data_IF_929752669073
#
_entry.id   IF_929752669073
#
_cell.length_a   1.000
_cell.length_b   1.000
_cell.length_c   1.000
_cell.angle_alpha   90.00
_cell.angle_beta   90.00
_cell.angle_gamma   90.00
#
_symmetry.space_group_name_H-M   'P 1'
#
loop_
_entity.id
_entity.type
_entity.pdbx_description
1 polymer ?
#
# COMPACT_ATOMS: atom_id res chain seq x y z
N UNK A 1 -22.61 0.57 3.78
CA UNK A 1 -22.16 0.08 2.96
C UNK A 1 -22.18 0.64 1.30
N UNK A 2 -22.08 0.62 0.47
CA UNK A 2 -22.59 0.64 -1.23
C UNK A 2 -22.22 -1.03 -1.81
N UNK A 3 -22.99 -1.47 -2.37
CA UNK A 3 -22.97 -2.49 -2.97
C UNK A 3 -24.01 -2.83 -4.94
N UNK A 4 -22.80 -3.43 -5.63
CA UNK A 4 -23.69 -3.74 -6.81
C UNK A 4 -22.82 -5.19 -7.24
N UNK A 5 -24.27 -6.28 -7.86
CA UNK A 5 -23.78 -7.58 -7.73
C UNK A 5 -22.92 -8.16 -7.00
N UNK A 6 -22.96 -8.12 -6.15
CA UNK A 6 -22.41 -9.05 -4.91
C UNK A 6 -22.80 -10.48 -3.97
N UNK A 7 -23.92 -10.87 -3.81
CA UNK A 7 -24.52 -12.37 -4.07
C UNK A 7 -23.78 -13.36 -4.01
N UNK A 8 -22.51 -13.44 -4.33
CA UNK A 8 -21.58 -14.58 -4.68
C UNK A 8 -20.61 -14.66 -3.15
N UNK A 9 -20.63 -13.17 -2.77
CA UNK A 9 -19.37 -12.80 -1.81
C UNK A 9 -20.01 -11.72 -0.44
N UNK A 10 -21.32 -10.89 -0.78
CA UNK A 10 -21.64 -10.61 0.28
C UNK A 10 -21.95 -10.91 1.82
N UNK A 11 -22.57 -12.07 1.67
CA UNK A 11 -23.40 -12.53 2.95
C UNK A 11 -22.08 -13.54 4.16
N UNK A 12 -20.32 -13.31 3.49
CA UNK A 12 -19.97 -13.44 4.84
C UNK A 12 -19.53 -12.28 5.37
N UNK A 13 -19.24 -11.60 4.59
CA UNK A 13 -18.49 -9.74 4.60
C UNK A 13 -19.69 -9.82 5.91
N UNK A 14 -20.91 -9.28 5.64
CA UNK A 14 -22.21 -9.10 6.72
C UNK A 14 -22.48 -10.28 7.70
N UNK A 15 -21.98 -11.41 7.60
CA UNK A 15 -21.92 -12.55 8.69
C UNK A 15 -20.76 -12.16 9.95
N UNK A 16 -19.77 -11.27 9.30
CA UNK A 16 -18.56 -11.13 10.07
C UNK A 16 -18.67 -9.30 10.97
N UNK A 17 -19.50 -8.86 9.51
CA UNK A 17 -19.56 -7.53 10.80
C UNK A 17 -20.97 -7.56 11.97
N UNK A 18 -21.77 -8.52 11.59
CA UNK A 18 -22.69 -8.64 12.43
C UNK A 18 -23.24 -8.57 13.98
N UNK A 19 -21.77 -9.38 14.55
CA UNK A 19 -21.39 -8.89 16.02
C UNK A 19 -21.41 -7.65 16.50
N UNK A 20 -20.60 -6.89 15.49
CA UNK A 20 -20.15 -5.60 16.12
C UNK A 20 -21.22 -4.18 15.86
N UNK A 21 -22.64 -4.76 15.29
CA UNK A 21 -23.31 -3.45 14.80
C UNK A 21 -24.64 -3.64 15.48
N UNK A 22 -25.53 -2.19 15.73
CA UNK A 22 -26.80 -2.04 16.71
C UNK A 22 -27.70 -2.03 14.96
N UNK A 23 -27.21 -1.84 14.20
CA UNK A 23 -28.15 -1.20 12.64
C UNK A 23 -27.17 -0.96 11.60
N UNK A 24 -27.88 -1.29 10.47
CA UNK A 24 -27.41 -1.35 9.27
C UNK A 24 -27.43 -0.29 8.46
N UNK A 25 -27.12 0.15 7.42
CA UNK A 25 -27.51 0.99 6.03
C UNK A 25 -26.85 0.52 5.01
N UNK A 26 -27.30 0.52 3.77
CA UNK A 26 -26.93 -0.39 2.67
C UNK A 26 -27.40 0.38 1.33
N UNK A 27 -26.69 0.81 1.07
CA UNK A 27 -26.91 1.11 -0.64
C UNK A 27 -26.42 0.51 -1.86
N UNK A 28 -27.94 -0.28 -2.16
CA UNK A 28 -27.50 -0.79 -3.60
C UNK A 28 -27.80 -0.19 -4.72
N UNK A 29 -26.96 -0.27 -5.56
CA UNK A 29 -26.90 0.40 -6.96
C UNK A 29 -27.04 0.57 -7.79
N UNK A 30 -28.05 -1.28 -8.13
CA UNK A 30 -28.51 -1.61 -8.93
C UNK A 30 -28.44 -2.96 -9.60
N UNK A 31 -28.14 -3.47 -8.31
CA UNK A 31 -27.85 -5.29 -8.39
C UNK A 31 -28.82 -6.05 -8.95
N UNK A 32 -28.57 -6.99 -9.67
CA UNK A 32 -29.35 -8.06 -10.34
C UNK A 32 -29.29 -9.59 -9.99
N UNK A 33 -28.20 -9.71 -8.97
CA UNK A 33 -28.07 -10.97 -9.07
C UNK A 33 -28.42 -12.27 -7.55
N UNK A 34 -29.60 -10.74 -7.34
CA UNK A 34 -30.29 -11.17 -5.52
C UNK A 34 -29.24 -10.61 -4.60
N UNK A 35 -28.07 -10.26 -4.30
CA UNK A 35 -27.34 -9.30 -3.66
C UNK A 35 -28.48 -8.33 -2.62
N UNK A 36 -29.74 -7.93 -2.81
CA UNK A 36 -30.74 -7.35 -1.81
C UNK A 36 -31.04 -8.49 -1.02
N UNK A 37 -31.40 -9.93 -1.54
CA UNK A 37 -32.27 -10.68 -1.20
C UNK A 37 -31.65 -11.29 0.08
N UNK A 38 -30.02 -11.23 -0.31
CA UNK A 38 -29.16 -12.11 0.82
C UNK A 38 -28.84 -11.17 1.77
N UNK A 39 -28.94 -10.07 1.71
CA UNK A 39 -28.48 -8.69 2.61
C UNK A 39 -30.02 -8.35 3.81
N UNK A 40 -31.06 -8.82 2.80
CA UNK A 40 -32.25 -8.48 3.78
C UNK A 40 -32.42 -9.92 4.82
N UNK A 41 -31.94 -11.12 4.27
CA UNK A 41 -31.60 -12.26 4.88
C UNK A 41 -31.29 -12.44 6.28
N UNK A 42 -29.98 -11.86 6.14
CA UNK A 42 -28.46 -12.08 6.90
C UNK A 42 -28.99 -11.03 8.01
N UNK A 43 -29.59 -9.88 7.90
CA UNK A 43 -30.21 -8.85 8.80
C UNK A 43 -31.81 -8.80 9.18
N UNK A 44 -32.01 -9.76 8.97
CA UNK A 44 -33.59 -9.98 9.20
C UNK A 44 -34.44 -9.69 10.56
N UNK A 45 -33.64 -9.43 11.21
CA UNK A 45 -33.88 -9.67 12.63
C UNK A 45 -32.88 -8.51 12.83
N UNK A 46 -32.16 -7.86 12.73
CA UNK A 46 -31.33 -6.75 13.06
C UNK A 46 -31.87 -5.15 12.30
N UNK A 47 -32.07 -3.92 13.36
CA UNK A 47 -32.79 -2.94 12.56
C UNK A 47 -31.99 -2.46 11.81
N UNK A 48 -32.13 -1.16 10.29
CA UNK A 48 -31.52 -0.99 9.93
C UNK A 48 -32.15 -1.05 7.88
N UNK A 49 -32.12 -0.54 7.49
CA UNK A 49 -32.33 -0.27 5.76
C UNK A 49 -31.48 -0.77 4.94
N UNK A 50 -32.19 -1.33 3.58
CA UNK A 50 -31.43 -1.65 2.42
C UNK A 50 -31.84 -0.40 1.43
N UNK A 51 -31.54 0.32 0.93
CA UNK A 51 -31.92 1.64 -0.29
C UNK A 51 -31.25 1.17 -1.06
N UNK A 52 -32.42 0.94 -2.58
CA UNK A 52 -32.27 1.64 -3.67
C UNK A 52 -31.81 2.51 -4.75
N UNK A 53 -31.02 2.96 -5.41
CA UNK A 53 -30.30 4.14 -5.82
C UNK A 53 -29.55 4.31 -7.14
N UNK A 54 -29.58 4.94 -7.69
CA UNK A 54 -28.56 4.99 -8.96
C UNK A 54 -27.12 5.31 -8.45
N UNK A 55 -26.64 4.99 -9.33
CA UNK A 55 -25.08 5.04 -9.29
C UNK A 55 -24.83 6.62 -9.09
N UNK A 56 -24.26 6.85 -8.21
CA UNK A 56 -23.71 8.78 -8.58
C UNK A 56 -22.14 8.86 -8.36
N UNK A 57 -21.31 7.42 -8.63
CA UNK A 57 -20.50 7.42 -8.48
C UNK A 57 -19.03 6.99 -7.49
N UNK A 58 -18.25 6.59 -7.16
CA UNK A 58 -17.39 6.11 -5.79
C UNK A 58 -17.89 7.27 -4.39
N UNK A 59 -17.50 8.36 -4.57
CA UNK A 59 -17.43 9.57 -4.01
C UNK A 59 -19.00 9.89 -3.45
N UNK A 60 -19.71 10.07 -4.68
CA UNK A 60 -20.98 10.60 -4.61
C UNK A 60 -21.61 9.26 -3.86
N UNK A 61 -21.99 8.25 -4.29
CA UNK A 61 -23.16 6.83 -3.67
C UNK A 61 -22.45 7.01 -2.43
N UNK A 62 -20.78 6.80 -2.03
CA UNK A 62 -20.89 5.90 -0.39
C UNK A 62 -21.12 7.41 0.42
N UNK A 63 -21.08 9.12 -0.49
CA UNK A 63 -21.59 10.14 0.74
C UNK A 63 -22.90 10.11 0.74
N UNK A 64 -23.53 9.39 -0.29
CA UNK A 64 -25.18 9.56 0.28
C UNK A 64 -25.64 8.47 1.35
N UNK A 65 -25.01 7.26 1.00
CA UNK A 65 -25.03 6.30 2.10
C UNK A 65 -24.58 6.58 3.35
N UNK A 66 -23.34 7.57 3.84
CA UNK A 66 -23.45 8.13 4.73
C UNK A 66 -24.41 9.02 5.48
N UNK A 67 -24.65 9.96 4.88
CA UNK A 67 -26.55 11.26 4.83
C UNK A 67 -27.44 9.84 5.35
N UNK A 68 -27.76 9.27 4.76
CA UNK A 68 -28.87 7.94 5.00
C UNK A 68 -28.72 7.28 6.77
N UNK A 69 -27.30 7.17 6.65
CA UNK A 69 -26.57 6.25 8.03
C UNK A 69 -26.59 7.60 9.39
N UNK A 70 -26.70 8.32 8.68
CA UNK A 70 -26.03 9.61 9.90
C UNK A 70 -26.88 9.76 11.28
N UNK A 71 -28.23 9.41 11.11
CA UNK A 71 -29.26 9.65 11.74
C UNK A 71 -29.24 8.49 13.15
N UNK A 72 -28.87 7.11 12.60
CA UNK A 72 -29.26 5.90 13.02
C UNK A 72 -28.65 5.26 13.62
N UNK A 73 -26.94 6.05 13.78
CA UNK A 73 -25.72 5.50 14.77
C UNK A 73 -25.46 6.78 15.53
N UNK A 74 -24.59 6.80 16.14
CA UNK A 74 -23.30 7.15 17.02
C UNK A 74 -22.02 7.33 16.28
N UNK A 75 -21.66 5.94 15.23
CA UNK A 75 -20.83 5.57 14.88
C UNK A 75 -20.92 5.23 13.72
N UNK A 76 -20.77 4.99 12.78
CA UNK A 76 -20.38 4.45 11.01
C UNK A 76 -18.72 4.02 11.00
N UNK A 77 -19.37 2.55 10.72
CA UNK A 77 -18.24 1.26 10.13
C UNK A 77 -17.81 1.29 8.75
N UNK A 78 -17.40 1.38 7.93
CA UNK A 78 -16.86 1.19 6.36
C UNK A 78 -16.30 -0.10 6.45
N UNK A 79 -16.94 -1.15 5.42
CA UNK A 79 -16.29 -2.11 5.06
C UNK A 79 -16.83 -2.78 3.68
N UNK A 80 -16.13 -2.95 2.85
CA UNK A 80 -16.30 -4.07 1.31
C UNK A 80 -16.62 -4.67 1.41
N UNK A 81 -17.52 -5.24 0.15
CA UNK A 81 -18.75 -6.58 0.49
C UNK A 81 -18.19 -8.09 0.33
N UNK A 82 -16.87 -7.44 -0.22
CA UNK A 82 -15.75 -8.79 -0.44
C UNK A 82 -14.56 -8.73 0.28
N UNK A 83 -14.65 -7.99 1.72
CA UNK A 83 -13.98 -8.21 3.09
C UNK A 83 -14.26 -8.68 4.02
N UNK A 84 -13.67 -9.11 5.04
CA UNK A 84 -14.56 -9.49 6.52
C UNK A 84 -13.83 -9.00 7.51
N UNK A 85 -14.90 -8.91 8.63
CA UNK A 85 -14.35 -8.51 9.93
C UNK A 85 -13.49 -9.83 10.45
N UNK A 86 -12.37 -9.42 11.45
CA UNK A 86 -11.54 -10.51 12.15
C UNK A 86 -12.07 -9.80 13.47
N UNK A 87 -12.14 -10.32 14.76
CA UNK A 87 -11.82 -9.78 16.23
C UNK A 87 -11.17 -10.79 16.81
N UNK A 88 -10.62 -10.18 17.59
CA UNK A 88 -9.58 -11.27 18.73
C UNK A 88 -10.30 -11.69 19.68
N UNK A 89 -9.79 -13.03 20.08
CA UNK A 89 -10.87 -13.51 21.43
C UNK A 89 -11.29 -12.88 22.27
N UNK A 90 -12.70 -12.63 22.79
CA UNK A 90 -12.95 -12.03 24.02
C UNK A 90 -12.59 -10.69 23.40
N UNK A 91 -13.14 -10.17 22.32
CA UNK A 91 -13.14 -8.83 21.63
C UNK A 91 -14.46 -8.26 22.44
N UNK A 92 -14.79 -7.11 23.12
CA UNK A 92 -15.86 -6.67 23.56
C UNK A 92 -15.45 -5.12 22.82
N UNK A 93 -17.38 -4.07 22.35
CA UNK A 93 -17.02 -3.10 21.61
C UNK A 93 -15.67 -1.64 22.88
N UNK A 94 -14.77 -1.39 22.46
CA UNK A 94 -14.31 -0.62 24.06
C UNK A 94 -15.25 1.04 23.54
N UNK A 95 -15.55 1.88 24.72
CA UNK A 95 -15.54 3.34 24.39
C UNK A 95 -15.03 3.86 23.57
N UNK A 96 -15.90 4.35 22.68
CA UNK A 96 -15.54 4.90 21.52
C UNK A 96 -15.20 6.66 21.54
N UNK A 97 -14.17 7.37 22.21
CA UNK A 97 -14.10 8.82 22.77
C UNK A 97 -13.58 9.42 21.56
N UNK A 98 -12.85 9.38 19.98
CA UNK A 98 -12.67 9.91 19.16
C UNK A 98 -13.76 10.08 17.97
N UNK A 99 -13.08 11.12 17.57
CA UNK A 99 -14.18 11.27 15.90
C UNK A 99 -13.83 10.33 14.95
N UNK A 100 -12.87 9.94 14.76
CA UNK A 100 -12.41 8.43 14.12
C UNK A 100 -11.40 7.68 14.45
N UNK A 101 -11.69 6.60 13.36
CA UNK A 101 -10.32 5.08 14.49
C UNK A 101 -10.00 4.99 13.02
N UNK A 102 -8.52 4.51 13.02
CA UNK A 102 -7.89 3.86 12.05
C UNK A 102 -8.49 2.38 12.28
N UNK A 103 -8.75 1.28 11.67
CA UNK A 103 -8.41 0.25 11.56
C UNK A 103 -7.46 -0.69 10.69
N UNK A 104 -7.04 -1.77 11.17
CA UNK A 104 -6.05 -2.40 10.21
C UNK A 104 -6.63 -2.82 9.40
N UNK A 105 -6.34 -2.89 7.96
CA UNK A 105 -6.48 -3.77 6.83
C UNK A 105 -5.15 -4.78 6.49
N UNK A 106 -5.92 -6.39 6.33
CA UNK A 106 -4.85 -7.27 6.47
C UNK A 106 -5.15 -7.63 4.70
N UNK A 107 -4.00 -7.55 3.53
CA UNK A 107 -4.14 -8.22 2.50
C UNK A 107 -2.99 -9.09 2.18
N UNK A 108 -3.49 -10.16 2.56
CA UNK A 108 -1.94 -11.32 2.67
C UNK A 108 -0.92 -10.62 3.98
N UNK A 109 0.16 -10.78 4.09
CA UNK A 109 1.37 -10.16 4.67
C UNK A 109 1.08 -8.42 4.56
N UNK A 110 0.77 -7.64 3.86
CA UNK A 110 0.26 -6.78 4.07
C UNK A 110 -0.64 -5.98 4.95
N UNK A 111 0.22 -4.81 5.98
CA UNK A 111 -0.79 -4.21 6.77
C UNK A 111 -1.14 -2.70 6.36
N UNK A 112 -2.57 -2.22 6.08
CA UNK A 112 -2.46 -1.13 5.66
C UNK A 112 -3.33 -0.07 7.01
N UNK A 113 -4.19 0.95 7.10
CA UNK A 113 -4.56 1.38 8.34
C UNK A 113 -5.35 2.66 7.38
N UNK A 114 -6.95 1.81 7.25
CA UNK A 114 -8.19 2.70 6.87
C UNK A 114 -8.67 3.42 7.92
N UNK A 115 -8.87 4.91 7.46
CA UNK A 115 -9.81 5.08 8.75
C UNK A 115 -11.67 4.62 8.20
N UNK A 116 -11.72 3.80 8.93
CA UNK A 116 -13.13 2.95 8.47
C UNK A 116 -13.75 3.43 9.40
N UNK A 117 -13.89 3.73 10.89
CA UNK A 117 -14.73 4.15 11.92
C UNK A 117 -15.18 5.16 12.28
N UNK A 118 -16.36 5.84 12.05
CA UNK A 118 -16.23 7.54 12.04
C UNK A 118 -17.29 7.79 13.14
N UNK A 119 -17.37 9.18 13.96
CA UNK A 119 -18.51 9.70 14.60
C UNK A 119 -19.41 10.40 13.93
N UNK A 120 -20.93 10.37 14.28
CA UNK A 120 -21.73 11.07 13.15
C UNK A 120 -21.77 12.34 13.35
N UNK A 121 -20.87 12.62 14.61
CA UNK A 121 -21.19 14.26 15.23
C UNK A 121 -20.49 15.54 14.13
N UNK A 122 -19.52 14.59 13.14
CA UNK A 122 -18.81 15.58 12.03
C UNK A 122 -19.71 15.21 11.02
N UNK A 123 -19.57 16.40 10.30
CA UNK A 123 -19.89 16.46 8.42
C UNK A 123 -19.30 15.37 7.77
N UNK A 124 -18.83 13.97 7.85
CA UNK A 124 -18.14 12.78 7.20
C UNK A 124 -18.59 13.24 5.54
N UNK A 125 -17.92 12.87 4.60
CA UNK A 125 -18.11 12.53 3.33
C UNK A 125 -16.51 12.07 2.69
N UNK A 126 -17.35 11.24 1.12
CA UNK A 126 -15.94 10.39 0.91
C UNK A 126 -15.95 11.76 -0.31
N UNK A 127 -14.27 11.54 -0.81
CA UNK A 127 -14.44 12.22 -1.62
C UNK A 127 -12.96 11.87 -2.70
N UNK A 128 -13.70 11.57 -4.30
CA UNK A 128 -12.50 11.34 -4.93
C UNK A 128 -13.26 10.41 -6.00
N UNK A 129 -12.83 10.80 -7.50
CA UNK A 129 -13.45 9.76 -8.62
C UNK A 129 -13.13 8.64 -8.73
N UNK A 130 -12.18 8.15 -7.71
CA UNK A 130 -11.65 6.50 -7.55
C UNK A 130 -10.43 6.61 -6.62
N UNK A 131 -9.95 5.50 -5.73
CA UNK A 131 -8.98 5.85 -4.40
C UNK A 131 -9.85 6.82 -3.85
N UNK A 132 -10.92 6.98 -3.37
CA UNK A 132 -11.67 7.93 -2.35
C UNK A 132 -11.33 7.55 -0.99
N UNK A 133 -11.31 8.86 -0.09
CA UNK A 133 -10.92 8.94 1.27
C UNK A 133 -12.21 9.79 2.02
N UNK A 134 -12.57 9.39 3.24
CA UNK A 134 -13.52 10.10 4.05
C UNK A 134 -12.68 11.44 4.28
N UNK A 135 -13.37 12.44 4.53
CA UNK A 135 -12.82 13.86 5.38
C UNK A 135 -14.35 14.79 6.11
N UNK A 136 -13.74 15.41 7.13
CA UNK A 136 -14.96 16.02 7.49
C UNK A 136 -15.10 17.52 7.17
N UNK A 137 -13.84 18.23 6.43
CA UNK A 137 -13.80 19.77 6.27
C UNK A 137 -13.00 20.47 7.70
N UNK A 138 -12.43 19.64 8.52
CA UNK A 138 -11.51 20.11 8.95
C UNK A 138 -10.91 18.83 10.45
N UNK A 139 -9.90 19.44 10.85
CA UNK A 139 -9.37 18.53 11.91
C UNK A 139 -10.39 18.04 13.20
N UNK A 140 -9.76 16.72 13.39
CA UNK A 140 -10.48 15.70 13.97
C UNK A 140 -9.65 14.91 15.22
N UNK A 141 -10.07 14.03 16.15
CA UNK A 141 -9.47 13.41 16.99
C UNK A 141 -9.49 12.27 16.41
N UNK A 142 -7.93 11.61 16.42
CA UNK A 142 -7.95 9.99 15.23
C UNK A 142 -7.57 8.60 16.63
N UNK A 143 -8.22 8.03 16.68
CA UNK A 143 -7.56 7.08 17.14
C UNK A 143 -7.30 5.88 16.64
N UNK A 144 -7.28 4.53 17.00
CA UNK A 144 -6.38 3.15 16.69
C UNK A 144 -7.47 2.46 16.94
N UNK A 145 -8.52 1.90 16.43
CA UNK A 145 -9.78 0.45 17.04
C UNK A 145 -8.54 -0.75 16.91
N UNK A 146 -8.95 -1.55 18.48
CA UNK A 146 -8.00 -2.15 18.54
C UNK A 146 -8.52 -3.43 19.05
N UNK A 147 -8.12 -4.80 18.38
CA UNK A 147 -9.19 -6.06 18.33
C UNK A 147 -9.90 -6.29 17.65
N UNK A 148 -9.95 -5.84 16.65
CA UNK A 148 -10.49 -5.77 15.60
C UNK A 148 -9.86 -5.41 14.00
N UNK A 149 -10.21 -6.04 12.80
CA UNK A 149 -9.17 -6.06 11.88
C UNK A 149 -10.01 -6.07 10.45
N UNK A 150 -9.90 -5.34 9.42
CA UNK A 150 -10.62 -5.74 8.19
C UNK A 150 -9.61 -6.72 7.44
N UNK A 151 -9.85 -7.88 6.95
CA UNK A 151 -9.45 -9.07 6.15
C UNK A 151 -9.91 -9.03 4.97
N UNK A 152 -9.18 -8.31 3.73
CA UNK A 152 -8.69 -8.37 2.31
C UNK A 152 -9.13 -10.00 1.63
N UNK A 153 -10.27 -10.19 1.38
CA UNK A 153 -10.27 -11.31 0.96
C UNK A 153 -10.62 -11.76 -0.78
N UNK A 154 -10.89 -10.48 -0.92
CA UNK A 154 -11.42 -9.93 -2.66
C UNK A 154 -12.56 -11.12 -3.03
N UNK A 155 -12.76 -11.19 -4.44
CA UNK A 155 -13.36 -12.00 -4.88
C UNK A 155 -15.08 -11.32 -5.25
N UNK A 156 -14.81 -9.97 -5.49
CA UNK A 156 -15.90 -9.06 -5.83
C UNK A 156 -16.21 -8.91 -7.45
N UNK A 157 -17.35 -8.87 -7.69
CA UNK A 157 -17.77 -8.88 -9.21
C UNK A 157 -16.71 -8.03 -9.65
N UNK A 158 -16.35 -6.92 -9.55
CA UNK A 158 -15.41 -5.97 -10.94
C UNK A 158 -14.04 -6.77 -11.37
N UNK A 159 -13.42 -7.57 -10.55
CA UNK A 159 -12.40 -8.05 -10.67
C UNK A 159 -12.68 -9.67 -12.00
N UNK A 160 -13.48 -9.78 -11.34
CA UNK A 160 -14.22 -11.68 -12.25
C UNK A 160 -14.38 -10.86 -13.78
N UNK A 161 -14.56 -10.07 -13.67
CA UNK A 161 -15.71 -9.98 -14.93
C UNK A 161 -14.68 -9.09 -16.64
N UNK A 162 -13.77 -8.83 -16.16
CA UNK A 162 -12.65 -8.00 -17.18
C UNK A 162 -11.00 -8.47 -17.43
N UNK A 163 -10.85 -9.19 -16.29
CA UNK A 163 -9.67 -9.32 -15.85
C UNK A 163 -8.64 -8.28 -15.68
N UNK A 164 -7.34 -8.58 -14.75
CA UNK A 164 -6.66 -7.31 -14.40
C UNK A 164 -6.25 -6.17 -15.24
N UNK A 165 -5.72 -6.32 -15.91
CA UNK A 165 -5.30 -5.25 -17.43
C UNK A 165 -6.19 -4.03 -17.56
N UNK A 166 -7.32 -4.48 -17.89
CA UNK A 166 -8.89 -3.80 -18.34
C UNK A 166 -9.35 -3.49 -17.50
N UNK A 167 -9.38 -3.89 -16.12
CA UNK A 167 -9.95 -3.20 -14.88
C UNK A 167 -8.46 -1.81 -14.90
N UNK A 168 -7.79 -1.75 -14.88
CA UNK A 168 -6.53 -0.52 -15.11
C UNK A 168 -6.65 -0.01 -15.71
N UNK A 169 -6.81 -0.15 -17.21
CA UNK A 169 -7.23 1.13 -17.55
C UNK A 169 -8.46 1.54 -18.05
N UNK A 170 -9.37 1.15 -17.43
CA UNK A 170 -10.98 1.55 -17.03
C UNK A 170 -10.26 2.60 -15.75
N UNK A 171 -9.80 2.81 -14.76
CA UNK A 171 -9.40 3.26 -14.00
C UNK A 171 -8.27 4.55 -14.18
N UNK A 172 -7.71 3.98 -14.96
CA UNK A 172 -6.93 5.27 -15.39
C UNK A 172 -7.65 6.03 -16.49
N UNK A 173 -9.15 5.55 -17.26
CA UNK A 173 -10.33 6.77 -17.82
C UNK A 173 -10.69 7.36 -17.00
N UNK A 174 -10.95 6.92 -15.94
CA UNK A 174 -12.26 7.30 -14.60
C UNK A 174 -10.95 8.58 -14.59
N UNK A 175 -9.91 8.23 -13.78
CA UNK A 175 -8.76 9.61 -13.25
C UNK A 175 -8.68 10.65 -14.47
N UNK A 176 -8.58 10.06 -15.92
CA UNK A 176 -8.49 11.14 -16.52
C UNK A 176 -9.64 12.08 -17.02
N UNK A 177 -10.98 11.42 -16.60
CA UNK A 177 -12.02 12.71 -16.53
C UNK A 177 -12.25 13.30 -15.23
N UNK A 178 -11.77 12.62 -14.48
CA UNK A 178 -11.70 13.87 -12.66
C UNK A 178 -10.77 14.79 -12.91
N UNK A 179 -9.31 14.35 -14.13
CA UNK A 179 -8.54 15.88 -14.21
C UNK A 179 -9.05 16.43 -15.13
N UNK A 180 -9.82 16.35 -16.19
CA UNK A 180 -10.74 17.54 -16.89
C UNK A 180 -11.25 18.58 -15.73
N UNK A 181 -11.88 17.87 -15.04
CA UNK A 181 -12.20 18.76 -14.21
C UNK A 181 -11.85 19.36 -13.09
N UNK A 182 -10.77 18.63 -12.36
CA UNK A 182 -10.45 18.88 -11.63
C UNK A 182 -8.51 18.79 -11.97
N UNK A 183 -7.78 19.87 -12.29
CA UNK A 183 -6.02 19.36 -13.75
C UNK A 183 -5.22 19.41 -12.76
N UNK A 184 -5.91 20.26 -11.17
CA UNK A 184 -4.46 20.14 -10.28
C UNK A 184 -4.86 19.02 -9.01
N UNK A 185 -5.56 18.35 -9.20
CA UNK A 185 -5.81 17.08 -8.11
C UNK A 185 -4.82 16.22 -8.36
N UNK A 186 -3.37 16.32 -7.12
CA UNK A 186 -2.62 15.53 -7.04
C UNK A 186 -2.69 14.02 -7.12
N UNK A 187 -3.97 13.88 -6.37
CA UNK A 187 -4.10 12.40 -5.83
C UNK A 187 -4.63 11.55 -7.13
N UNK A 188 -5.68 12.26 -8.16
CA UNK A 188 -6.00 11.64 -8.94
C UNK A 188 -4.39 11.58 -10.36
N UNK A 189 -3.65 12.29 -10.28
CA UNK A 189 -2.54 12.15 -10.95
C UNK A 189 -1.98 10.97 -10.92
N UNK A 190 -1.50 11.14 -9.27
CA UNK A 190 -0.53 9.80 -8.64
C UNK A 190 -1.34 8.44 -8.65
N UNK A 191 -2.36 8.13 -8.75
CA UNK A 191 -3.35 6.76 -8.83
C UNK A 191 -3.77 6.85 -10.36
N UNK A 192 -3.87 8.10 -11.11
CA UNK A 192 -3.18 7.42 -12.80
C UNK A 192 -2.30 6.88 -13.32
N UNK A 193 -1.06 7.02 -12.59
CA UNK A 193 0.21 7.03 -12.74
C UNK A 193 0.36 5.22 -12.45
N UNK A 194 -0.47 5.11 -11.20
CA UNK A 194 -0.48 3.74 -10.91
C UNK A 194 -1.14 2.84 -11.89
N UNK A 195 -2.32 2.98 -12.38
CA UNK A 195 -3.82 2.23 -12.98
C UNK A 195 -2.59 1.93 -14.21
N UNK A 196 -1.97 3.43 -14.53
CA UNK A 196 -1.01 2.76 -16.19
C UNK A 196 0.38 1.76 -15.67
N UNK A 197 0.59 1.87 -14.77
CA UNK A 197 1.61 1.26 -14.01
C UNK A 197 1.23 -0.57 -14.46
N UNK A 198 0.08 -0.57 -13.55
CA UNK A 198 -0.69 -1.45 -13.69
C UNK A 198 -1.17 -2.56 -14.40
N UNK A 199 -1.25 -1.24 -15.57
CA UNK A 199 -2.39 -1.86 -17.00
C UNK A 199 -1.16 -1.99 -17.75
N UNK A 200 0.40 -2.07 -17.34
CA UNK A 200 1.22 -2.57 -18.30
C UNK A 200 1.30 -1.31 -19.49
N UNK A 201 1.73 0.09 -19.22
CA UNK A 201 1.40 0.99 -19.67
C UNK A 201 3.04 1.72 -19.21
N UNK A 202 4.01 1.55 -19.09
CA UNK A 202 5.49 1.87 -18.70
C UNK A 202 5.69 3.75 -18.91
N UNK A 203 5.58 3.79 -20.18
CA UNK A 203 5.85 4.86 -20.69
C UNK A 203 4.60 6.17 -19.84
N UNK A 204 3.62 6.14 -20.15
CA UNK A 204 2.16 6.85 -19.56
C UNK A 204 2.59 7.04 -18.35
N UNK A 205 2.29 5.79 -17.71
CA UNK A 205 2.71 5.64 -15.88
C UNK A 205 4.41 6.93 -15.64
N UNK A 206 5.17 6.23 -15.68
CA UNK A 206 6.63 7.55 -16.26
C UNK A 206 6.15 8.96 -16.30
N UNK A 207 5.38 8.97 -17.46
CA UNK A 207 5.12 10.32 -17.33
C UNK A 207 3.98 11.35 -16.29
N UNK A 208 3.35 10.52 -15.87
CA UNK A 208 2.41 10.44 -14.95
C UNK A 208 2.97 11.14 -13.81
N UNK A 209 4.07 10.17 -13.60
CA UNK A 209 4.61 9.88 -11.86
C UNK A 209 5.70 11.29 -12.32
N UNK A 210 6.07 11.57 -13.10
CA UNK A 210 6.76 13.33 -13.51
C UNK A 210 6.44 14.29 -13.73
N UNK A 211 4.88 14.07 -13.63
CA UNK A 211 3.84 15.15 -13.21
C UNK A 211 3.40 15.28 -11.77
N UNK A 212 3.55 14.28 -11.27
CA UNK A 212 3.24 13.80 -9.79
C UNK A 212 3.76 14.43 -9.07
N UNK A 213 5.57 14.36 -8.96
CA UNK A 213 6.20 14.31 -8.43
C UNK A 213 6.30 16.04 -8.16
N UNK A 214 6.43 16.58 -9.59
CA UNK A 214 5.99 18.42 -9.53
C UNK A 214 5.45 19.17 -8.67
N UNK A 215 4.18 18.46 -8.40
CA UNK A 215 2.98 18.89 -7.84
C UNK A 215 3.14 19.40 -6.17
N UNK A 216 4.06 18.58 -5.34
CA UNK A 216 4.29 18.94 -4.21
C UNK A 216 3.11 18.27 -3.41
N UNK A 217 2.49 18.96 -2.51
CA UNK A 217 1.23 18.53 -1.40
C UNK A 217 2.04 17.06 -0.42
N UNK A 218 0.97 16.29 -0.56
CA UNK A 218 1.65 14.68 0.72
C UNK A 218 2.94 14.48 -0.14
N UNK A 219 3.95 14.20 1.03
CA UNK A 219 5.18 13.95 0.66
C UNK A 219 5.48 12.54 0.60
N UNK A 220 4.67 11.84 0.95
CA UNK A 220 5.07 10.35 0.68
C UNK A 220 4.97 10.09 -0.56
N UNK A 221 3.22 10.30 -1.08
CA UNK A 221 3.18 10.40 -2.61
C UNK A 221 3.77 10.97 -3.55
N UNK A 222 4.89 12.00 -3.12
CA UNK A 222 5.65 12.58 -3.95
C UNK A 222 7.17 11.76 -3.76
N UNK A 223 7.43 11.20 -2.66
CA UNK A 223 8.44 10.05 -2.96
C UNK A 223 7.81 8.97 -3.68
N UNK A 224 7.14 8.32 -3.98
CA UNK A 224 6.57 7.04 -4.28
C UNK A 224 6.56 7.37 -5.84
N UNK A 225 6.07 8.30 -6.13
CA UNK A 225 6.13 9.12 -7.80
C UNK A 225 8.11 9.34 -8.02
N UNK A 226 8.96 10.08 -7.52
CA UNK A 226 9.99 9.47 -7.75
C UNK A 226 10.80 8.17 -7.68
N UNK A 227 10.37 7.26 -6.75
CA UNK A 227 10.96 6.21 -6.54
C UNK A 227 9.80 4.97 -7.71
N UNK A 228 8.76 5.14 -7.88
CA UNK A 228 8.25 4.53 -9.04
C UNK A 228 8.72 4.68 -10.90
N UNK A 229 8.60 6.44 -10.66
CA UNK A 229 9.62 6.71 -11.68
C UNK A 229 10.68 5.91 -12.06
N UNK A 230 11.81 6.22 -10.89
CA UNK A 230 12.95 5.60 -11.57
C UNK A 230 12.84 4.10 -11.42
N UNK A 231 12.06 3.15 -11.21
CA UNK A 231 11.92 1.78 -11.48
C UNK A 231 11.54 1.49 -13.15
N UNK A 232 10.46 2.50 -12.76
CA UNK A 232 9.84 2.41 -14.38
C UNK A 232 10.84 3.09 -15.57
N UNK A 233 12.08 3.97 -15.29
CA UNK A 233 12.82 4.44 -16.13
C UNK A 233 14.00 3.52 -16.52
N UNK A 234 14.15 3.04 -15.30
CA UNK A 234 14.81 1.10 -15.54
C UNK A 234 14.29 0.36 -16.28
N UNK A 235 12.99 -0.09 -16.20
CA UNK A 235 12.34 -0.64 -17.09
C UNK A 235 12.62 -0.80 -18.13
N UNK A 236 11.99 0.33 -18.63
CA UNK A 236 12.38 0.91 -20.27
C UNK A 236 13.60 1.68 -20.87
N UNK A 237 14.47 1.28 -20.08
CA UNK A 237 15.98 1.22 -20.76
C UNK A 237 16.35 2.52 -20.67
N UNK A 238 15.69 3.85 -20.02
CA UNK A 238 16.37 5.13 -19.82
C UNK A 238 17.47 4.86 -19.45
N UNK A 239 18.29 5.96 -19.85
CA UNK A 239 20.10 6.64 -19.86
C UNK A 239 20.20 6.27 -18.35
N UNK A 240 21.32 5.59 -18.18
CA UNK A 240 21.51 5.29 -16.49
C UNK A 240 22.00 6.61 -15.63
N UNK A 241 22.44 7.24 -16.10
CA UNK A 241 22.78 9.23 -15.61
C UNK A 241 20.47 9.32 -15.35
N UNK A 242 19.93 9.45 -15.85
CA UNK A 242 18.36 9.30 -15.79
C UNK A 242 18.41 8.77 -14.83
N UNK A 243 18.31 7.38 -14.52
CA UNK A 243 18.03 6.38 -13.79
C UNK A 243 18.28 6.78 -12.19
N UNK A 244 19.84 6.72 -12.30
CA UNK A 244 20.66 7.33 -11.21
C UNK A 244 20.08 8.62 -10.29
N UNK A 245 19.91 9.42 -11.04
CA UNK A 245 19.18 11.28 -10.67
C UNK A 245 17.23 10.96 -10.23
N UNK A 246 16.79 9.90 -10.79
CA UNK A 246 15.83 9.97 -10.17
C UNK A 246 15.39 8.96 -8.74
N UNK A 247 16.71 8.10 -8.73
CA UNK A 247 16.60 7.13 -7.34
C UNK A 247 16.99 8.30 -6.43
N UNK A 248 18.40 9.43 -6.77
CA UNK A 248 18.59 10.64 -6.19
C UNK A 248 17.72 11.86 -6.13
N UNK A 249 16.88 11.65 -6.74
CA UNK A 249 15.60 12.91 -6.07
C UNK A 249 14.60 11.95 -5.27
N UNK A 250 14.34 10.82 -5.48
CA UNK A 250 13.45 9.94 -4.27
C UNK A 250 13.96 10.23 -3.03
N UNK A 251 15.46 9.72 -2.88
CA UNK A 251 16.16 10.11 -1.25
C UNK A 251 16.13 11.53 -1.05
N UNK A 252 16.61 12.30 -2.04
CA UNK A 252 16.28 14.09 -1.40
C UNK A 252 14.99 13.99 -0.99
N UNK A 253 13.70 13.98 -1.98
CA UNK A 253 12.72 14.32 -1.55
C UNK A 253 11.99 13.66 0.47
N UNK A 254 12.67 12.69 0.19
CA UNK A 254 12.05 11.78 1.47
C UNK A 254 13.33 10.77 2.23
N UNK A 255 14.53 11.45 3.26
CA UNK A 255 15.75 10.91 3.23
C UNK A 255 15.45 9.86 4.19
N UNK A 256 14.33 9.78 5.04
CA UNK A 256 13.81 8.90 6.05
C UNK A 256 13.40 7.30 4.93
N UNK A 257 13.20 7.66 4.08
CA UNK A 257 12.74 6.52 2.99
C UNK A 257 14.19 6.20 2.49
N UNK A 258 14.95 6.20 2.58
CA UNK A 258 16.11 6.31 1.67
C UNK A 258 16.65 4.73 1.95
N UNK A 259 16.38 3.75 2.53
CA UNK A 259 16.51 2.67 2.57
C UNK A 259 16.19 1.84 1.18
N UNK A 260 14.60 2.50 0.96
CA UNK A 260 14.00 1.81 -0.46
C UNK A 260 14.78 2.53 -1.93
N UNK A 261 15.22 3.90 -1.55
CA UNK A 261 15.61 5.10 -2.83
C UNK A 261 17.10 4.36 -2.99
N UNK A 262 18.02 4.47 -1.66
CA UNK A 262 19.83 4.19 -1.76
C UNK A 262 19.53 2.17 -2.21
N UNK A 263 18.86 1.65 -1.45
CA UNK A 263 18.89 0.09 -1.50
C UNK A 263 18.49 -0.45 -3.05
N UNK A 264 17.08 0.09 -3.58
CA UNK A 264 17.22 0.43 -5.03
C UNK A 264 17.88 0.73 -6.06
N UNK A 265 18.58 2.03 -5.52
CA UNK A 265 19.47 2.44 -6.72
C UNK A 265 20.98 1.28 -6.16
N UNK A 266 21.55 0.96 -5.29
CA UNK A 266 22.27 0.48 -5.26
C UNK A 266 22.30 -1.54 -5.75
N UNK A 267 21.19 -1.65 -5.88
CA UNK A 267 20.65 -2.95 -6.53
C UNK A 267 21.20 -2.54 -8.15
N UNK A 268 20.05 -1.45 -8.67
CA UNK A 268 20.51 -0.95 -9.83
C UNK A 268 21.72 -1.18 -10.33
N UNK A 269 22.81 0.03 -9.43
CA UNK A 269 24.13 -0.46 -9.67
C UNK A 269 24.93 -1.69 -10.03
N UNK A 270 24.54 -2.23 -9.16
CA UNK A 270 24.93 -3.57 -9.42
C UNK A 270 24.33 -4.90 -10.60
N UNK A 271 23.49 -4.31 -10.86
CA UNK A 271 22.84 -5.37 -12.18
C UNK A 271 22.94 -4.37 -13.62
N UNK A 272 23.52 -3.59 -13.45
CA UNK A 272 23.50 -2.33 -14.51
C UNK A 272 24.93 -1.95 -14.66
N UNK A 273 25.74 -2.89 -14.79
CA UNK A 273 27.04 -2.72 -15.27
C UNK A 273 28.09 -2.99 -13.90
N UNK A 274 27.50 -3.39 -13.44
CA UNK A 274 28.55 -4.06 -11.68
C UNK A 274 29.72 -2.95 -11.24
N UNK A 275 28.84 -1.64 -11.19
CA UNK A 275 29.16 -0.27 -10.54
C UNK A 275 29.73 -0.76 -9.11
N UNK A 276 30.47 -2.16 -8.97
CA UNK A 276 30.16 -1.98 -7.25
C UNK A 276 31.10 -1.06 -6.52
N UNK A 277 31.53 -0.08 -6.67
CA UNK A 277 31.81 1.05 -5.71
C UNK A 277 31.20 1.92 -5.18
N UNK A 278 29.86 1.76 -6.21
CA UNK A 278 28.64 2.84 -6.28
C UNK A 278 27.96 1.88 -5.77
N UNK A 279 27.69 0.56 -5.69
CA UNK A 279 26.57 -0.37 -5.36
C UNK A 279 26.79 -0.46 -3.76
N UNK A 280 28.02 -0.42 -3.62
CA UNK A 280 28.50 -0.72 -2.33
C UNK A 280 28.66 0.95 -1.21
N UNK A 281 29.03 1.94 -2.29
CA UNK A 281 28.42 3.55 -1.58
C UNK A 281 27.19 3.93 -0.70
N UNK A 282 26.20 3.48 -2.01
CA UNK A 282 24.63 3.48 -1.58
C UNK A 282 24.17 2.53 -0.67
N UNK A 283 24.44 1.07 -0.73
CA UNK A 283 23.83 0.34 -0.15
C UNK A 283 24.30 0.00 1.64
N UNK A 284 25.68 1.07 1.46
CA UNK A 284 26.10 0.90 2.89
C UNK A 284 25.05 2.27 3.31
N UNK A 285 24.96 3.62 3.04
CA UNK A 285 24.27 4.14 3.79
C UNK A 285 22.78 4.07 3.27
N UNK A 286 22.33 3.37 2.78
CA UNK A 286 20.99 2.91 2.48
C UNK A 286 20.47 1.50 3.98
N UNK A 287 21.69 0.76 4.36
CA UNK A 287 21.84 -0.25 5.36
C UNK A 287 21.27 0.50 6.50
N UNK A 288 21.73 2.09 7.18
CA UNK A 288 22.18 2.60 7.84
C UNK A 288 20.75 3.18 8.39
N UNK A 289 19.70 3.70 7.33
CA UNK A 289 18.69 4.10 7.59
C UNK A 289 17.62 3.40 8.04
N UNK A 290 16.85 3.67 9.90
CA UNK A 290 16.11 2.92 10.33
C UNK A 290 14.68 3.37 9.69
N UNK A 291 13.78 2.37 10.23
CA UNK A 291 12.85 1.76 9.59
C UNK A 291 11.87 3.40 9.56
N UNK A 292 11.04 3.32 8.85
CA UNK A 292 10.30 5.14 8.61
C UNK A 292 8.95 5.19 9.55
N UNK A 293 8.40 6.20 10.02
CA UNK A 293 7.81 6.59 10.74
C UNK A 293 6.45 6.43 9.58
N UNK A 294 6.87 6.46 8.58
CA UNK A 294 5.69 6.67 7.35
C UNK A 294 4.14 5.14 7.19
N UNK A 295 3.76 5.62 6.24
CA UNK A 295 2.52 4.57 6.45
C UNK A 295 2.39 4.29 4.54
N UNK A 296 2.65 4.97 3.45
CA UNK A 296 2.11 5.07 2.50
C UNK A 296 3.17 3.98 1.47
N UNK A 297 3.07 2.95 1.67
CA UNK A 297 3.80 2.06 0.68
C UNK A 297 4.82 1.90 1.09
N UNK A 298 5.46 1.57 2.24
CA UNK A 298 6.51 1.53 2.65
C UNK A 298 6.80 0.16 2.36
N UNK A 299 8.00 -0.03 1.89
CA UNK A 299 8.54 -1.45 1.64
C UNK A 299 9.58 -2.12 2.60
N UNK A 300 9.09 -3.05 3.69
CA UNK A 300 9.68 -3.02 4.63
C UNK A 300 10.92 -3.72 4.61
N UNK A 301 11.11 -4.86 3.33
CA UNK A 301 12.11 -5.69 3.32
C UNK A 301 13.17 -4.81 2.92
N UNK A 302 13.49 -3.61 3.00
CA UNK A 302 14.57 -2.63 2.65
C UNK A 302 15.07 -2.18 3.96
N UNK A 303 14.46 -2.13 4.78
CA UNK A 303 14.71 -2.00 6.56
C UNK A 303 15.12 -3.24 6.59
N UNK A 304 14.41 -4.50 7.02
CA UNK A 304 14.74 -5.48 7.72
C UNK A 304 15.70 -6.16 6.84
N UNK A 305 16.07 -6.70 5.53
CA UNK A 305 16.77 -7.43 5.20
C UNK A 305 17.88 -6.83 3.66
N UNK A 306 16.96 -6.59 2.55
CA UNK A 306 17.67 -6.22 1.61
C UNK A 306 18.81 -5.33 1.14
N UNK A 307 18.52 -4.15 1.88
CA UNK A 307 19.95 -3.05 2.29
C UNK A 307 20.79 -3.78 2.84
N UNK A 308 20.92 -4.28 3.65
CA UNK A 308 21.66 -5.20 4.38
C UNK A 308 22.89 -6.54 3.68
N UNK A 309 21.79 -7.18 2.93
CA UNK A 309 22.15 -8.21 1.60
C UNK A 309 22.78 -7.27 0.74
N UNK A 310 22.28 -6.33 0.21
CA UNK A 310 23.14 -5.52 -1.08
C UNK A 310 24.41 -5.10 -0.63
N UNK A 311 24.42 -4.61 0.65
CA UNK A 311 26.07 -4.56 1.26
C UNK A 311 26.65 -4.97 1.04
N UNK A 312 26.32 -6.27 1.98
CA UNK A 312 27.36 -7.43 2.06
C UNK A 312 27.70 -8.28 0.84
N UNK A 313 26.81 -8.19 -0.61
CA UNK A 313 27.10 -8.33 -2.23
C UNK A 313 28.01 -7.25 -2.11
N UNK A 314 27.93 -6.23 -2.32
CA UNK A 314 28.77 -4.72 -2.95
C UNK A 314 29.74 -5.23 -2.15
N UNK A 315 30.10 -5.26 -0.96
CA UNK A 315 31.62 -5.14 0.29
C UNK A 315 32.09 -6.11 -0.49
N UNK A 316 32.06 -7.43 -0.83
CA UNK A 316 32.50 -8.47 -0.92
C UNK A 316 33.06 -7.94 -2.00
N UNK A 317 32.83 -7.52 -3.58
CA UNK A 317 33.46 -7.08 -4.80
C UNK A 317 34.43 -5.87 -4.68
N UNK A 318 34.24 -5.36 -3.66
CA UNK A 318 35.05 -3.88 -3.31
C UNK A 318 36.05 -4.67 -2.28
N UNK A 319 36.51 -6.11 -2.20
CA UNK A 319 37.63 -6.25 -1.63
C UNK A 319 37.32 -6.00 0.06
N UNK A 320 36.11 -4.99 0.25
CA UNK A 320 35.52 -5.06 2.06
C UNK A 320 35.22 -6.52 2.87
N UNK A 321 35.90 -7.56 2.47
CA UNK A 321 35.51 -8.78 2.87
C UNK A 321 34.99 -9.59 4.50
N UNK A 322 35.91 -8.08 5.40
CA UNK A 322 35.35 -8.19 6.92
C UNK A 322 33.97 -7.57 6.73
N UNK A 323 33.53 -6.63 6.40
CA UNK A 323 32.08 -6.23 6.31
C UNK A 323 31.11 -6.94 5.45
N UNK A 324 31.31 -7.57 4.65
CA UNK A 324 31.11 -9.01 3.91
C UNK A 324 30.51 -9.93 4.69
N UNK A 325 31.62 -10.23 5.29
CA UNK A 325 31.28 -11.46 6.75
C UNK A 325 30.36 -11.02 7.28
N UNK A 326 30.50 -10.22 8.27
CA UNK A 326 30.00 -9.41 9.06
C UNK A 326 28.12 -8.94 8.84
N UNK A 327 27.90 -8.36 7.72
CA UNK A 327 27.06 -8.14 7.15
C UNK A 327 25.84 -9.53 6.54
N UNK A 328 26.60 -10.50 6.30
CA UNK A 328 25.98 -11.57 6.27
C UNK A 328 25.26 -12.90 7.19
N UNK A 329 26.76 -12.80 8.59
CA UNK A 329 26.29 -13.01 9.93
C UNK A 329 25.12 -12.55 9.99
N UNK A 330 24.96 -11.11 10.51
CA UNK A 330 24.03 -10.23 10.74
C UNK A 330 22.44 -10.26 10.16
N UNK A 331 22.80 -10.98 8.60
CA UNK A 331 21.35 -11.67 8.04
C UNK A 331 20.96 -12.78 8.64
N UNK A 332 22.19 -13.76 8.70
CA UNK A 332 21.28 -14.96 9.17
C UNK A 332 20.80 -15.42 10.76
N UNK A 333 21.61 -14.46 11.30
CA UNK A 333 21.05 -14.18 12.71
C UNK A 333 19.67 -13.52 13.51
N UNK A 334 19.39 -12.74 11.75
CA UNK A 334 18.24 -11.89 12.06
C UNK A 334 16.99 -12.82 12.37
N UNK A 335 16.55 -14.00 11.76
CA UNK A 335 15.79 -14.45 11.26
C UNK A 335 14.76 -13.67 10.37
N UNK A 336 14.95 -12.50 9.78
CA UNK A 336 14.02 -12.18 8.32
C UNK A 336 14.03 -11.98 7.38
N UNK A 337 15.80 -12.99 6.76
CA UNK A 337 15.82 -13.63 5.38
C UNK A 337 14.59 -14.56 5.01
N UNK A 338 14.21 -14.15 4.04
CA UNK A 338 13.66 -15.50 3.49
C UNK A 338 13.99 -16.97 3.00
N UNK A 339 13.28 -17.89 4.15
CA UNK A 339 14.66 -19.35 3.71
C UNK A 339 14.64 -19.71 2.31
N UNK A 340 14.46 -19.10 0.93
CA UNK A 340 14.62 -19.53 -0.10
C UNK A 340 15.93 -18.70 -0.78
N UNK A 341 17.05 -17.68 0.42
CA UNK A 341 17.93 -16.86 0.11
C UNK A 341 18.73 -17.31 1.48
N UNK A 342 18.56 -18.06 2.19
CA UNK A 342 19.56 -18.27 3.75
C UNK A 342 20.89 -19.40 2.88
N UNK A 343 20.71 -20.22 1.92
CA UNK A 343 21.57 -21.31 1.52
C UNK A 343 22.82 -19.88 0.37
N UNK A 344 21.68 -18.73 -0.14
CA UNK A 344 22.68 -17.93 -0.75
C UNK A 344 23.59 -17.58 0.24
N UNK A 345 23.01 -16.74 1.22
CA UNK A 345 23.58 -16.04 1.87
C UNK A 345 24.77 -16.65 3.24
N UNK A 346 24.21 -17.89 3.47
CA UNK A 346 25.66 -18.95 3.95
C UNK A 346 26.81 -18.72 2.96
N UNK A 347 26.53 -19.20 1.99
CA UNK A 347 27.49 -19.15 1.17
C UNK A 347 28.46 -17.92 0.46
N UNK A 348 27.73 -16.78 0.96
CA UNK A 348 28.31 -15.22 0.86
C UNK A 348 29.37 -14.99 2.10
N UNK A 349 28.75 -15.39 3.14
CA UNK A 349 29.57 -15.79 4.31
C UNK A 349 31.17 -16.74 4.38
N UNK A 350 30.71 -17.81 3.87
CA UNK A 350 32.17 -18.29 3.52
C UNK A 350 32.69 -18.68 2.80
N UNK A 351 32.60 -17.94 1.44
CA UNK A 351 33.07 -16.95 0.84
C UNK A 351 33.91 -15.56 1.14
N UNK A 352 33.59 -14.80 2.01
CA UNK A 352 34.00 -13.51 2.55
C UNK A 352 34.90 -14.45 3.60
N UNK A 353 34.72 -15.76 4.34
CA UNK A 353 35.79 -16.16 5.73
C UNK A 353 36.86 -16.47 4.61
N UNK A 354 36.71 -17.50 3.70
CA UNK A 354 37.90 -18.00 2.91
C UNK A 354 38.98 -16.99 2.22
N UNK A 355 38.29 -15.45 1.63
CA UNK A 355 39.52 -14.60 1.64
C UNK A 355 39.72 -13.65 2.43
N UNK A 356 39.43 -13.71 3.81
CA UNK A 356 39.93 -13.05 4.80
C UNK A 356 41.43 -14.35 5.68
N UNK A 357 40.92 -15.60 5.13
CA UNK A 357 41.78 -16.75 5.84
C UNK A 357 43.08 -16.55 4.56
N UNK A 358 42.78 -16.68 3.80
CA UNK A 358 44.10 -16.24 2.63
C UNK A 358 45.04 -15.33 2.89
N UNK A 359 44.57 -14.24 3.39
CA UNK A 359 45.15 -13.19 3.71
C UNK A 359 46.24 -13.36 4.44
N UNK A 360 45.72 -14.04 5.73
CA UNK A 360 46.58 -14.13 7.03
C UNK A 360 47.46 -14.92 6.81
N UNK A 361 47.48 -15.57 5.69
CA UNK A 361 48.39 -16.94 5.69
C UNK A 361 49.55 -15.97 4.41
N UNK A 362 49.76 -15.22 4.12
CA UNK A 362 50.33 -14.48 3.02
C UNK A 362 50.70 -13.07 3.55
N UNK A 363 50.48 -12.80 4.50
CA UNK A 363 51.10 -12.00 5.32
C UNK A 363 51.96 -12.38 6.78
N UNK A 364 51.50 -13.34 7.07
CA UNK A 364 52.52 -14.30 7.96
C UNK A 364 53.81 -14.73 6.97
#
# INVERSE_FOLDING_TARGET
MIVKNEAHVIRRCLESVRPLIDTWVILDTGSTDGTQDVIRDVFSDLPGALHERPWKGYDGSRSEAIDLARSEADYLLFIDADDLMEVEPGFRMPELTHDAYHVALHSGTLIHWRQALVSTRLPWRYVGVLHEYIECGGSHSLGTFKGANILSVGGGARLKEEGQRQKYLRDAKILQKGLIKEPDNSRYVFYLAQSWRDAGEPKKSLAAYDRRARMGGYAEEVFCAHLYGARLAAEIDRPPAQVIDRYLRAYESRPSRGGEALGGLARYCRMNGERWPLAYMYARQAAQIPYPKDTLFVEFEWYEWHSLDELAVAAYWTGEYEESARCSQRLLESGKVPPDHLDRVTRNLESSREKLGSRELVDA
#
